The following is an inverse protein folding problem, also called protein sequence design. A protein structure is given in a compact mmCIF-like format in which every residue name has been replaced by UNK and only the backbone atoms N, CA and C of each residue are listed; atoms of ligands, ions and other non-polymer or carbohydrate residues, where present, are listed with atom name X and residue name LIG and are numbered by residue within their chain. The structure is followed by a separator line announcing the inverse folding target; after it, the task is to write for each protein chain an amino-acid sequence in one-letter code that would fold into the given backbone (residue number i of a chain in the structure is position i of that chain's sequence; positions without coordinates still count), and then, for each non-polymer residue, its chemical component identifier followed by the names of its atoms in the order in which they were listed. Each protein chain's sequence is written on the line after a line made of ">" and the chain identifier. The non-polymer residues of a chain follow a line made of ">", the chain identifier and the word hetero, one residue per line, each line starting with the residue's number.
data_IF_971844599540
#
_entry.id   IF_971844599540
#
_cell.length_a   1.000
_cell.length_b   1.000
_cell.length_c   1.000
_cell.angle_alpha   90.00
_cell.angle_beta   90.00
_cell.angle_gamma   90.00
#
_symmetry.space_group_name_H-M   'P 1'
#
loop_
_entity.id
_entity.type
_entity.pdbx_description
1 polymer ?
#
# COMPACT_ATOMS: atom_id res chain seq x y z
N UNK A 1 1.61 -26.67 7.57
CA UNK A 1 1.67 -25.45 5.91
C UNK A 1 2.99 -24.57 5.82
N UNK A 2 3.76 -24.82 4.24
CA UNK A 2 4.38 -23.87 3.93
C UNK A 2 3.91 -22.88 3.09
N UNK A 3 4.33 -21.88 3.49
CA UNK A 3 3.66 -20.57 2.61
C UNK A 3 5.38 -19.70 1.98
N UNK A 4 5.53 -19.70 0.46
CA UNK A 4 6.61 -18.97 -0.02
C UNK A 4 6.04 -17.72 -0.98
N UNK A 5 6.02 -16.55 -0.08
CA UNK A 5 5.64 -15.05 -0.43
C UNK A 5 6.84 -14.63 -1.33
N UNK A 6 6.27 -14.13 -2.36
CA UNK A 6 7.04 -13.46 -3.65
C UNK A 6 7.00 -11.92 -4.05
N UNK A 7 7.72 -11.63 -3.38
CA UNK A 7 7.53 -9.89 -3.92
C UNK A 7 8.81 -9.87 -4.32
N UNK A 8 9.04 -8.04 -4.59
CA UNK A 8 9.81 -7.60 -5.25
C UNK A 8 10.89 -7.22 -4.49
N UNK A 9 10.91 -6.09 -3.28
CA UNK A 9 11.56 -5.71 -2.35
C UNK A 9 11.29 -6.16 -0.85
N UNK A 10 12.03 -6.02 0.09
CA UNK A 10 11.42 -6.50 1.48
C UNK A 10 10.83 -5.52 2.34
N UNK A 11 11.06 -4.12 2.42
CA UNK A 11 10.83 -3.32 3.11
C UNK A 11 10.38 -1.78 1.50
N UNK A 12 10.89 -2.03 1.45
CA UNK A 12 10.57 -0.93 0.43
C UNK A 12 9.83 -0.33 -0.63
N UNK A 13 8.89 0.07 0.09
CA UNK A 13 7.54 0.69 -0.42
C UNK A 13 6.57 0.28 0.36
N UNK A 14 4.97 0.53 0.61
CA UNK A 14 3.78 -0.15 1.47
C UNK A 14 3.80 -1.45 0.74
N UNK A 15 3.77 -1.97 -0.64
CA UNK A 15 3.31 -3.05 -0.35
C UNK A 15 4.57 -4.02 -0.35
N UNK A 16 5.57 -4.10 -0.11
CA UNK A 16 7.28 -4.71 0.82
C UNK A 16 6.50 -4.65 2.17
N UNK A 17 6.58 -3.40 2.59
CA UNK A 17 6.40 -3.63 4.35
C UNK A 17 4.70 -4.37 4.86
N UNK A 18 3.57 -4.42 4.17
CA UNK A 18 2.49 -5.30 4.00
C UNK A 18 3.13 -6.63 3.72
N UNK A 19 3.86 -7.10 2.43
CA UNK A 19 4.28 -8.91 2.47
C UNK A 19 4.78 -8.64 3.32
N UNK A 20 5.58 -8.52 4.11
CA UNK A 20 6.78 -8.84 4.99
C UNK A 20 6.11 -8.60 6.85
N UNK A 21 4.87 -7.77 6.81
CA UNK A 21 3.80 -8.05 8.42
C UNK A 21 3.44 -8.98 8.02
N UNK A 22 2.80 -9.55 6.80
CA UNK A 22 2.33 -10.72 6.64
C UNK A 22 2.73 -11.61 6.71
N UNK A 23 4.06 -12.11 6.18
CA UNK A 23 5.15 -13.14 6.80
C UNK A 23 4.87 -13.14 8.28
N UNK A 24 5.09 -12.28 8.69
CA UNK A 24 5.46 -12.13 10.43
C UNK A 24 4.14 -12.63 11.11
N UNK A 25 3.11 -12.09 10.44
CA UNK A 25 1.31 -12.31 11.29
C UNK A 25 1.42 -13.88 10.99
N UNK A 26 1.74 -14.93 9.73
CA UNK A 26 1.55 -15.82 9.34
C UNK A 26 2.56 -16.91 10.48
N UNK A 27 4.05 -16.49 10.48
CA UNK A 27 4.73 -16.97 11.36
C UNK A 27 4.91 -17.03 12.78
N UNK A 28 4.00 -16.11 13.12
CA UNK A 28 3.19 -15.77 14.42
C UNK A 28 2.05 -16.74 14.87
N UNK A 29 1.15 -16.92 13.87
CA UNK A 29 0.22 -17.98 14.17
C UNK A 29 0.37 -19.05 13.83
N UNK A 30 1.99 -19.58 13.76
CA UNK A 30 1.43 -21.26 13.52
C UNK A 30 2.06 -21.83 12.23
N UNK A 31 2.21 -20.84 11.17
CA UNK A 31 1.97 -20.95 9.63
C UNK A 31 3.70 -21.20 9.53
N UNK A 32 4.38 -21.86 8.68
CA UNK A 32 5.73 -21.57 7.80
C UNK A 32 5.60 -20.67 7.09
N UNK A 33 6.23 -19.64 6.72
CA UNK A 33 6.08 -18.33 5.62
C UNK A 33 7.24 -18.14 5.53
N UNK A 34 7.98 -17.98 4.52
CA UNK A 34 8.96 -17.14 4.14
C UNK A 34 8.65 -16.30 3.09
N UNK A 35 9.51 -15.47 2.92
CA UNK A 35 9.47 -14.06 1.72
C UNK A 35 10.80 -14.55 0.51
N UNK A 36 10.57 -14.97 -0.35
CA UNK A 36 11.52 -14.47 -1.48
C UNK A 36 11.55 -13.18 -2.70
N UNK A 37 12.55 -12.47 -2.30
CA UNK A 37 12.64 -10.99 -2.62
C UNK A 37 13.79 -11.08 -3.50
N UNK A 38 13.61 -9.57 -4.69
CA UNK A 38 15.11 -9.52 -5.47
C UNK A 38 15.58 -8.77 -4.31
N UNK A 39 15.31 -7.69 -3.75
CA UNK A 39 15.72 -6.86 -3.16
C UNK A 39 15.99 -6.93 -1.77
N UNK A 40 16.61 -7.79 -1.06
CA UNK A 40 16.74 -8.31 0.51
C UNK A 40 17.80 -7.00 1.06
N UNK A 41 17.39 -6.49 2.31
CA UNK A 41 17.74 -5.57 2.96
C UNK A 41 18.13 -5.98 4.26
N UNK A 42 18.06 -6.80 4.71
CA UNK A 42 18.41 -7.52 6.17
C UNK A 42 19.04 -9.09 6.44
N UNK A 43 19.36 -9.33 7.59
CA UNK A 43 19.62 -10.72 7.99
C UNK A 43 18.64 -11.76 8.25
N UNK A 44 17.44 -11.38 7.99
CA UNK A 44 16.34 -12.03 8.59
C UNK A 44 16.36 -13.34 7.63
N UNK A 45 16.12 -14.47 8.37
CA UNK A 45 16.38 -15.80 7.80
C UNK A 45 14.96 -16.47 6.90
N UNK A 46 14.38 -15.64 7.31
CA UNK A 46 12.65 -16.24 7.01
C UNK A 46 12.61 -15.19 5.55
N UNK A 47 13.72 -14.00 5.17
CA UNK A 47 13.55 -13.92 3.96
C UNK A 47 14.80 -14.13 2.84
N UNK A 48 14.73 -14.60 1.81
CA UNK A 48 15.37 -15.15 0.82
C UNK A 48 15.68 -14.68 -0.28
N UNK A 49 17.03 -14.53 -0.69
CA UNK A 49 17.30 -13.57 -1.87
C UNK A 49 16.83 -14.25 -3.06
N UNK A 50 16.75 -13.82 -4.34
CA UNK A 50 17.01 -14.39 -5.28
C UNK A 50 18.22 -15.08 -5.82
N UNK A 51 19.37 -14.16 -5.63
CA UNK A 51 20.40 -14.12 -5.63
C UNK A 51 21.20 -13.50 -7.41
N UNK A 52 22.03 -13.39 -7.63
CA UNK A 52 22.32 -13.27 -9.20
C UNK A 52 21.96 -11.90 -9.39
N UNK A 53 22.84 -10.99 -8.55
CA UNK A 53 22.32 -9.66 -8.56
C UNK A 53 22.04 -8.61 -10.01
N UNK A 54 23.43 -8.86 -10.72
CA UNK A 54 23.76 -8.69 -12.12
C UNK A 54 22.56 -8.99 -13.21
N UNK A 55 21.95 -10.31 -12.83
CA UNK A 55 20.72 -10.54 -13.52
C UNK A 55 19.89 -9.68 -13.28
N UNK A 56 19.06 -9.86 -11.91
CA UNK A 56 18.35 -8.86 -11.30
C UNK A 56 18.39 -7.70 -11.62
N UNK A 57 19.82 -7.01 -11.45
CA UNK A 57 19.63 -5.33 -12.27
C UNK A 57 19.54 -5.67 -13.68
N UNK A 58 19.68 -6.51 -14.95
CA UNK A 58 19.85 -6.29 -15.78
C UNK A 58 18.06 -6.51 -15.89
N UNK A 59 17.58 -7.31 -15.30
CA UNK A 59 16.00 -7.81 -15.85
C UNK A 59 15.63 -5.90 -15.22
N UNK A 60 15.24 -5.55 -14.01
CA UNK A 60 14.80 -4.10 -13.89
C UNK A 60 15.05 -3.60 -15.25
N UNK A 61 15.86 -3.00 -15.66
CA UNK A 61 17.10 -1.26 -16.57
C UNK A 61 16.15 -2.44 -17.91
N UNK A 62 16.27 -3.76 -18.18
CA UNK A 62 15.59 -4.23 -19.49
C UNK A 62 14.23 -3.66 -19.46
N UNK A 63 13.65 -4.42 -18.54
CA UNK A 63 12.10 -3.97 -18.40
C UNK A 63 11.79 -1.93 -18.91
N UNK A 64 12.28 -1.33 -17.66
CA UNK A 64 12.36 -0.11 -18.21
C UNK A 64 12.51 0.63 -19.43
N UNK A 65 13.48 -0.08 -20.05
CA UNK A 65 14.01 0.36 -21.02
C UNK A 65 13.12 -0.51 -22.24
N UNK A 66 12.52 -1.15 -22.45
CA UNK A 66 11.02 -1.08 -22.85
C UNK A 66 10.02 -0.50 -22.61
N UNK A 67 9.54 -0.39 -21.76
CA UNK A 67 8.56 1.12 -21.61
C UNK A 67 9.41 2.67 -21.76
N UNK A 68 9.98 2.90 -21.65
CA UNK A 68 10.88 3.96 -22.33
C UNK A 68 10.44 3.90 -23.57
N UNK A 69 11.07 3.02 -24.41
CA UNK A 69 10.87 3.03 -26.10
C UNK A 69 9.21 2.92 -26.02
N UNK A 70 8.85 2.36 -25.01
CA UNK A 70 7.29 2.30 -25.81
C UNK A 70 6.51 3.66 -25.15
N UNK A 71 7.18 4.73 -24.82
CA UNK A 71 7.07 6.05 -24.17
C UNK A 71 7.70 6.80 -25.48
N UNK A 72 8.03 6.55 -26.58
CA UNK A 72 8.64 7.70 -27.21
C UNK A 72 9.83 7.94 -26.71
N UNK A 73 10.80 7.32 -25.62
CA UNK A 73 11.55 8.01 -24.83
C UNK A 73 11.52 9.45 -23.66
N UNK A 74 10.31 9.06 -23.36
CA UNK A 74 9.91 10.16 -22.58
C UNK A 74 10.01 9.06 -20.88
N UNK A 75 10.29 9.95 -20.06
CA UNK A 75 10.20 9.82 -18.68
C UNK A 75 8.74 9.86 -18.01
N UNK A 76 7.63 10.74 -18.65
CA UNK A 76 6.44 10.49 -17.87
C UNK A 76 5.99 9.08 -17.94
N UNK A 77 5.37 8.66 -16.90
CA UNK A 77 4.88 7.46 -16.71
C UNK A 77 5.71 6.15 -16.60
N UNK A 78 6.84 6.14 -16.52
CA UNK A 78 7.82 5.32 -16.23
C UNK A 78 7.71 4.21 -15.35
N UNK A 79 7.75 4.93 -14.36
CA UNK A 79 7.31 3.67 -13.28
C UNK A 79 5.58 3.95 -12.53
N UNK A 80 4.67 4.38 -13.79
CA UNK A 80 3.15 4.07 -13.53
C UNK A 80 2.55 3.00 -14.62
N UNK A 81 3.50 2.44 -14.83
CA UNK A 81 2.96 1.32 -15.69
C UNK A 81 3.98 0.11 -15.74
N UNK A 82 3.77 -1.46 -15.51
CA UNK A 82 4.62 -2.24 -15.99
C UNK A 82 4.30 -3.60 -16.85
N UNK A 83 4.80 -4.41 -17.41
CA UNK A 83 5.26 -4.84 -19.01
C UNK A 83 5.33 -6.40 -18.69
N UNK A 84 5.67 -6.64 -17.48
CA UNK A 84 6.48 -8.36 -16.64
C UNK A 84 7.03 -8.88 -17.80
N UNK A 85 7.71 -8.58 -19.12
CA UNK A 85 8.30 -9.16 -19.58
C UNK A 85 9.20 -9.86 -19.68
N UNK A 86 10.15 -8.93 -18.93
CA UNK A 86 11.57 -10.38 -18.49
C UNK A 86 11.17 -10.50 -16.62
N UNK A 87 11.92 -11.05 -16.14
CA UNK A 87 12.45 -11.92 -14.61
C UNK A 87 12.90 -12.95 -14.83
N UNK A 88 13.07 -13.74 -13.24
CA UNK A 88 13.58 -14.85 -12.66
C UNK A 88 12.88 -15.77 -12.91
N UNK A 89 13.18 -17.29 -13.06
CA UNK A 89 12.06 -18.03 -12.82
C UNK A 89 12.78 -18.89 -12.22
N UNK A 90 11.64 -18.84 -11.13
CA UNK A 90 11.40 -19.67 -9.22
C UNK A 90 11.20 -20.72 -9.07
N UNK A 91 10.64 -21.01 -10.52
CA UNK A 91 10.16 -22.59 -10.11
C UNK A 91 11.61 -23.74 -9.70
N UNK A 92 12.55 -23.38 -10.13
CA UNK A 92 13.59 -24.46 -9.97
C UNK A 92 14.28 -24.28 -8.46
N UNK A 93 14.04 -22.86 -7.97
CA UNK A 93 14.63 -22.72 -6.30
C UNK A 93 14.06 -23.96 -5.51
N UNK A 94 14.87 -23.65 -4.72
CA UNK A 94 14.55 -24.83 -3.04
C UNK A 94 13.55 -24.58 -2.60
N UNK A 95 13.40 -22.97 -2.20
CA UNK A 95 11.95 -22.80 -1.40
C UNK A 95 10.94 -23.18 -2.09
N UNK A 96 10.89 -22.57 -3.53
CA UNK A 96 9.60 -23.14 -4.49
C UNK A 96 9.41 -24.22 -4.50
N UNK A 97 10.05 -25.50 -4.50
CA UNK A 97 9.58 -26.75 -4.70
C UNK A 97 9.14 -27.34 -3.36
N UNK A 98 10.04 -26.50 -2.20
CA UNK A 98 9.68 -26.97 -0.59
C UNK A 98 8.15 -26.17 -0.15
N UNK A 99 7.83 -25.37 -0.92
CA UNK A 99 6.51 -24.57 -0.29
C UNK A 99 5.45 -25.28 -0.97
N UNK A 100 4.40 -25.24 0.28
CA UNK A 100 2.92 -25.87 -0.64
C UNK A 100 1.98 -25.31 -0.77
N UNK A 101 2.28 -23.70 -0.81
CA UNK A 101 1.35 -22.79 -1.41
C UNK A 101 2.04 -21.59 -2.02
N UNK A 102 2.39 -20.91 -3.06
CA UNK A 102 3.20 -20.08 -3.81
C UNK A 102 2.01 -18.78 -3.57
N UNK A 103 2.70 -17.92 -2.88
CA UNK A 103 2.00 -16.40 -2.66
C UNK A 103 2.61 -15.06 -3.16
N UNK A 104 1.76 -14.81 -4.52
CA UNK A 104 2.38 -13.43 -4.96
C UNK A 104 1.94 -12.77 -4.94
N UNK A 105 2.68 -11.16 -4.25
CA UNK A 105 2.30 -10.12 -3.91
C UNK A 105 2.79 -9.20 -4.70
N UNK A 106 3.41 -8.21 -4.80
CA UNK A 106 4.14 -7.31 -5.69
C UNK A 106 5.15 -7.84 -6.42
N UNK A 107 4.96 -8.16 -7.38
CA UNK A 107 6.28 -9.38 -8.37
C UNK A 107 6.65 -7.98 -9.68
N UNK A 108 6.45 -6.77 -9.86
CA UNK A 108 6.76 -6.41 -11.35
C UNK A 108 8.27 -5.86 -11.09
N UNK A 109 8.41 -4.98 -11.78
CA UNK A 109 9.92 -4.40 -12.11
C UNK A 109 11.04 -5.32 -12.08
N UNK A 110 10.97 -6.42 -13.02
CA UNK A 110 11.57 -7.28 -13.50
C UNK A 110 11.73 -8.67 -12.50
N UNK A 111 11.36 -8.70 -11.27
CA UNK A 111 11.09 -9.69 -10.48
C UNK A 111 10.51 -10.78 -11.15
N UNK A 112 8.94 -10.87 -11.87
CA UNK A 112 8.89 -11.81 -12.18
C UNK A 112 7.85 -11.33 -13.74
N UNK A 113 8.52 -12.02 -15.18
CA UNK A 113 7.83 -12.29 -16.10
C UNK A 113 6.30 -12.79 -16.25
N UNK A 114 5.30 -12.95 -17.12
CA UNK A 114 3.93 -12.97 -17.33
C UNK A 114 4.41 -14.68 -17.69
N UNK A 115 5.27 -15.00 -18.59
CA UNK A 115 5.54 -15.75 -19.02
C UNK A 115 6.31 -16.77 -17.62
N UNK A 116 6.71 -16.22 -16.86
CA UNK A 116 7.62 -16.69 -15.42
C UNK A 116 6.06 -16.88 -14.39
N UNK A 117 5.52 -16.60 -14.29
CA UNK A 117 3.66 -16.71 -13.66
C UNK A 117 2.95 -17.74 -13.95
N UNK A 118 3.39 -17.70 -15.17
CA UNK A 118 2.99 -18.88 -16.23
C UNK A 118 3.17 -20.47 -15.46
N UNK A 119 4.42 -20.00 -15.76
CA UNK A 119 5.08 -21.50 -15.19
C UNK A 119 4.60 -21.93 -13.89
N UNK A 120 4.58 -20.62 -12.92
CA UNK A 120 4.50 -21.26 -11.50
C UNK A 120 2.50 -21.55 -11.48
N UNK A 121 2.12 -21.29 -11.81
CA UNK A 121 0.96 -21.79 -12.49
C UNK A 121 0.68 -22.81 -13.07
N UNK A 122 1.25 -23.42 -13.91
CA UNK A 122 1.45 -25.06 -14.54
C UNK A 122 2.35 -25.60 -14.06
N UNK A 123 2.86 -25.09 -12.27
CA UNK A 123 3.27 -26.15 -11.34
C UNK A 123 2.37 -27.25 -10.78
N UNK A 124 1.40 -26.79 -10.98
CA UNK A 124 0.10 -27.26 -9.97
C UNK A 124 -0.13 -27.21 -8.41
N UNK A 125 0.71 -26.41 -8.17
CA UNK A 125 1.00 -25.65 -7.04
C UNK A 125 0.08 -24.75 -6.69
N UNK A 126 -0.77 -24.75 -5.68
CA UNK A 126 -1.96 -23.51 -5.54
C UNK A 126 -1.62 -22.38 -5.43
N UNK A 127 -1.60 -21.24 -6.08
CA UNK A 127 -1.37 -19.89 -6.20
C UNK A 127 -2.38 -18.97 -5.43
N UNK A 128 -1.76 -18.29 -4.78
CA UNK A 128 -2.74 -17.07 -4.13
C UNK A 128 -2.36 -15.42 -4.74
N UNK A 129 -2.78 -14.77 -4.25
CA UNK A 129 -2.17 -13.57 -5.30
C UNK A 129 -2.81 -12.06 -4.61
N UNK A 130 -2.19 -11.62 -3.34
CA UNK A 130 -2.59 -10.20 -3.30
C UNK A 130 -1.98 -9.00 -3.85
N UNK A 131 -3.21 -8.44 -4.10
CA UNK A 131 -3.08 -7.58 -5.23
C UNK A 131 -3.13 -5.80 -4.13
N UNK A 132 -1.75 -5.73 -3.99
CA UNK A 132 -1.43 -4.17 -3.40
C UNK A 132 -2.02 -2.98 -4.39
N UNK A 133 -1.96 -3.47 -5.61
CA UNK A 133 -2.52 -2.19 -6.60
C UNK A 133 -3.34 -2.90 -7.90
N UNK A 134 -4.20 -2.27 -8.71
CA UNK A 134 -4.92 -2.71 -9.65
C UNK A 134 -3.80 -3.66 -10.94
N UNK A 135 -3.06 -3.41 -10.60
CA UNK A 135 -1.73 -4.02 -12.37
C UNK A 135 -2.32 -5.47 -12.55
N UNK A 136 -2.53 -6.52 -11.65
CA UNK A 136 -2.98 -7.99 -11.80
C UNK A 136 -4.06 -7.57 -12.70
N UNK A 137 -5.25 -6.85 -12.62
CA UNK A 137 -6.72 -6.57 -12.89
C UNK A 137 -6.37 -5.56 -14.34
N UNK A 138 -5.58 -4.76 -14.87
CA UNK A 138 -5.57 -4.16 -16.03
C UNK A 138 -4.37 -4.61 -16.76
N UNK A 139 -4.11 -3.62 -17.80
CA UNK A 139 -3.25 -4.35 -19.23
C UNK A 139 -1.85 -3.52 -18.30
N UNK A 140 -1.29 -2.75 -18.16
CA UNK A 140 -0.31 -2.40 -17.45
C UNK A 140 0.34 -0.98 -16.59
N UNK A 141 -1.40 -0.85 -16.37
CA UNK A 141 -1.00 0.67 -15.16
C UNK A 141 -1.33 -0.25 -13.54
N UNK A 142 -0.79 0.27 -12.76
CA UNK A 142 -0.73 0.18 -11.31
C UNK A 142 -2.25 0.99 -10.62
N UNK A 143 -2.30 2.33 -11.24
CA UNK A 143 -3.84 3.34 -11.24
C UNK A 143 -4.28 3.40 -12.24
N UNK A 144 -6.02 3.05 -12.18
CA UNK A 144 -6.51 3.40 -13.17
C UNK A 144 -6.68 4.82 -13.44
N UNK A 145 -6.81 5.73 -12.52
CA UNK A 145 -7.11 7.03 -12.40
C UNK A 145 -8.62 7.50 -13.68
N UNK A 146 -9.50 6.54 -12.76
CA UNK A 146 -10.67 6.89 -13.91
C UNK A 146 -10.65 6.35 -15.04
N UNK A 147 -10.16 4.99 -15.27
CA UNK A 147 -10.00 4.22 -16.55
C UNK A 147 -10.98 3.24 -16.39
N UNK A 148 -11.88 3.51 -17.21
CA UNK A 148 -12.76 1.85 -17.38
C UNK A 148 -12.51 0.69 -18.15
N UNK A 149 -11.82 1.55 -18.98
CA UNK A 149 -11.17 0.30 -20.29
C UNK A 149 -11.00 -1.14 -19.87
N UNK A 150 -10.31 -1.20 -18.64
CA UNK A 150 -9.74 -2.67 -18.37
C UNK A 150 -10.61 -3.90 -18.05
N UNK A 151 -12.13 -2.95 -17.62
CA UNK A 151 -12.92 -3.74 -17.41
C UNK A 151 -14.02 -4.35 -18.66
N UNK A 152 -13.47 -4.24 -19.83
CA UNK A 152 -13.60 -4.98 -21.16
C UNK A 152 -12.59 -5.48 -21.83
N UNK A 153 -11.39 -4.05 -22.67
CA UNK A 153 -10.12 -4.49 -23.19
C UNK A 153 -10.06 -2.80 -23.27
N UNK A 154 -8.42 -3.23 -22.61
CA UNK A 154 -7.35 -2.29 -22.71
C UNK A 154 -7.18 -1.45 -23.95
N UNK A 155 -6.38 -0.54 -24.48
CA UNK A 155 -6.30 0.40 -25.89
C UNK A 155 -6.63 1.66 -25.88
N UNK A 156 -6.39 2.49 -26.54
CA UNK A 156 -6.26 3.80 -26.30
C UNK A 156 -5.76 4.23 -25.26
N UNK A 157 -4.73 3.26 -24.59
CA UNK A 157 -4.35 4.36 -23.16
C UNK A 157 -3.55 5.53 -23.37
N UNK A 158 -4.34 6.32 -22.25
CA UNK A 158 -3.83 7.96 -21.63
C UNK A 158 -2.60 7.65 -21.23
N UNK A 159 -1.76 6.73 -20.71
CA UNK A 159 -0.65 6.62 -20.34
C UNK A 159 0.47 6.01 -21.14
N UNK A 160 0.08 6.05 -22.84
CA UNK A 160 0.88 5.96 -23.62
C UNK A 160 0.62 7.08 -24.69
N UNK A 161 1.89 7.66 -25.76
CA UNK A 161 1.99 8.79 -26.18
C UNK A 161 0.96 8.67 -27.59
N UNK A 162 0.72 10.38 -27.60
CA UNK A 162 -1.02 10.33 -28.17
C UNK A 162 -1.95 9.63 -27.93
N UNK A 163 -2.30 9.18 -26.54
CA UNK A 163 -3.20 8.62 -26.05
C UNK A 163 -3.23 7.27 -26.48
N UNK A 164 -2.34 6.65 -26.93
CA UNK A 164 -2.52 4.99 -27.34
C UNK A 164 -2.93 4.95 -29.06
N UNK A 165 -3.46 3.60 -28.87
CA UNK A 165 -4.19 3.02 -29.90
C UNK A 165 -5.06 2.12 -29.53
N UNK A 166 -5.97 1.52 -30.49
CA UNK A 166 -7.08 0.10 -29.92
C UNK A 166 -6.33 -1.05 -29.86
N UNK A 167 -5.29 -1.47 -30.48
CA UNK A 167 -4.31 -2.42 -30.27
C UNK A 167 -2.81 -2.16 -29.85
N UNK A 168 -2.57 -1.24 -29.22
CA UNK A 168 -2.00 -0.92 -28.16
C UNK A 168 -1.09 -1.73 -27.20
N UNK A 169 -0.03 -0.90 -26.55
CA UNK A 169 0.80 -1.73 -25.66
C UNK A 169 -0.06 -2.26 -24.42
N UNK A 170 -1.08 -1.17 -24.18
CA UNK A 170 -2.01 -2.05 -22.83
C UNK A 170 -2.76 -3.16 -23.32
N UNK A 171 -3.39 -2.91 -24.65
CA UNK A 171 -4.16 -3.97 -25.14
C UNK A 171 -3.48 -5.71 -25.24
N UNK A 172 -2.27 -5.57 -25.73
CA UNK A 172 -1.30 -6.08 -26.26
C UNK A 172 -0.89 -6.59 -24.66
N UNK A 173 -0.53 -6.59 -23.39
CA UNK A 173 -0.16 -6.87 -22.51
C UNK A 173 -1.66 -7.37 -21.66
N UNK A 174 -2.87 -7.19 -21.70
CA UNK A 174 -4.15 -7.26 -21.14
C UNK A 174 -4.16 -8.76 -22.10
N UNK A 175 -4.38 -9.09 -22.60
CA UNK A 175 -4.60 -10.01 -23.96
C UNK A 175 -3.17 -11.32 -23.35
N UNK A 176 -2.19 -10.88 -23.28
CA UNK A 176 -1.34 -12.14 -22.64
C UNK A 176 -1.61 -12.20 -21.30
N UNK A 177 -2.12 -11.35 -20.65
CA UNK A 177 -2.64 -11.60 -18.94
C UNK A 177 -3.92 -12.47 -18.71
N UNK A 178 -4.89 -12.57 -20.19
CA UNK A 178 -5.81 -13.61 -19.96
C UNK A 178 -5.49 -14.82 -20.16
N UNK A 179 -4.78 -15.03 -21.82
CA UNK A 179 -4.10 -16.20 -21.64
C UNK A 179 -2.76 -16.97 -20.93
N UNK A 180 -2.53 -16.01 -19.74
CA UNK A 180 -2.03 -16.54 -19.05
C UNK A 180 -2.78 -17.03 -17.59
N UNK A 181 -3.94 -16.57 -17.66
CA UNK A 181 -5.07 -17.23 -16.77
C UNK A 181 -5.97 -18.17 -17.02
N UNK A 182 -5.50 -17.83 -18.38
CA UNK A 182 -6.90 -19.14 -19.48
C UNK A 182 -6.61 -20.12 -18.31
N UNK A 183 -7.66 -21.48 -18.24
CA UNK A 183 -7.84 -22.36 -17.41
C UNK A 183 -7.12 -22.73 -16.40
N UNK A 184 -6.56 -21.39 -15.59
CA UNK A 184 -6.00 -21.51 -14.34
C UNK A 184 -7.08 -20.98 -13.44
N UNK A 185 -6.99 -21.78 -11.59
CA UNK A 185 -7.26 -21.08 -11.05
C UNK A 185 -5.96 -20.28 -10.06
N UNK A 186 -6.44 -18.86 -9.48
CA UNK A 186 -5.59 -18.16 -8.62
C UNK A 186 -6.97 -17.67 -7.78
N UNK A 187 -6.16 -17.42 -6.88
CA UNK A 187 -6.60 -17.05 -5.49
C UNK A 187 -6.27 -15.49 -5.65
N UNK A 188 -7.19 -14.45 -5.93
CA UNK A 188 -6.76 -13.26 -5.84
C UNK A 188 -7.36 -12.39 -4.51
N UNK A 189 -6.58 -11.83 -3.49
CA UNK A 189 -6.74 -10.96 -2.62
C UNK A 189 -6.67 -9.56 -3.02
N UNK A 190 -7.74 -8.84 -2.54
CA UNK A 190 -7.59 -7.14 -2.26
C UNK A 190 -7.56 -6.94 -1.39
N UNK A 191 -6.56 -5.90 -0.93
CA UNK A 191 -5.77 -5.17 0.47
C UNK A 191 -7.20 -4.35 1.02
N UNK A 192 -8.53 -3.72 0.08
CA UNK A 192 -9.21 -3.06 0.55
C UNK A 192 -10.27 -3.89 -0.53
N UNK A 193 -11.48 -3.67 0.20
CA UNK A 193 -13.16 -3.68 -0.43
C UNK A 193 -12.92 -2.88 -1.87
N UNK A 194 -12.81 -1.82 -1.97
CA UNK A 194 -12.95 -1.14 -2.88
C UNK A 194 -12.01 -2.12 -3.73
N UNK A 195 -11.05 -2.35 -3.81
CA UNK A 195 -9.79 -2.46 -4.65
C UNK A 195 -10.82 -4.00 -5.34
N UNK A 196 -11.60 -4.93 -4.37
CA UNK A 196 -12.28 -6.40 -4.95
C UNK A 196 -13.05 -5.52 -5.67
N UNK A 197 -13.62 -4.41 -5.13
CA UNK A 197 -15.23 -4.06 -6.44
C UNK A 197 -14.12 -3.86 -7.69
N UNK A 198 -13.54 -3.10 -7.72
CA UNK A 198 -12.70 -2.64 -9.09
C UNK A 198 -12.03 -3.95 -9.33
N UNK A 199 -11.47 -4.78 -8.71
CA UNK A 199 -10.86 -6.04 -9.70
C UNK A 199 -12.04 -6.85 -10.29
N UNK A 200 -13.17 -7.36 -10.26
CA UNK A 200 -14.04 -8.11 -10.06
C UNK A 200 -14.25 -7.46 -11.47
N UNK A 201 -14.16 -6.19 -11.71
CA UNK A 201 -15.19 -5.62 -12.81
C UNK A 201 -14.08 -6.05 -14.13
N UNK A 202 -12.98 -6.69 -13.77
CA UNK A 202 -11.84 -6.74 -14.87
C UNK A 202 -12.30 -7.81 -15.85
N UNK A 203 -11.93 -7.71 -17.11
CA UNK A 203 -12.33 -8.67 -17.87
C UNK A 203 -10.87 -9.96 -18.06
N UNK A 204 -9.65 -9.68 -17.21
CA UNK A 204 -8.89 -10.78 -16.77
C UNK A 204 -9.44 -11.40 -15.64
N UNK A 205 -9.48 -10.96 -14.79
CA UNK A 205 -10.52 -11.58 -13.40
C UNK A 205 -11.49 -12.36 -13.77
N UNK A 206 -12.08 -12.13 -15.00
CA UNK A 206 -13.49 -12.89 -15.14
C UNK A 206 -13.42 -14.36 -14.74
N UNK A 207 -14.35 -15.10 -14.00
CA UNK A 207 -14.36 -16.51 -13.27
C UNK A 207 -13.15 -16.94 -12.29
N UNK A 208 -12.40 -15.69 -12.30
CA UNK A 208 -11.78 -16.04 -10.77
C UNK A 208 -11.60 -15.72 -9.81
N UNK A 209 -11.42 -15.86 -8.28
CA UNK A 209 -11.99 -15.70 -7.03
C UNK A 209 -11.38 -14.26 -6.79
N UNK A 210 -11.82 -13.31 -6.40
CA UNK A 210 -11.82 -12.50 -5.94
C UNK A 210 -12.27 -12.29 -4.11
N UNK A 211 -11.17 -12.07 -3.27
CA UNK A 211 -11.84 -11.49 -2.25
C UNK A 211 -11.09 -10.10 -1.25
N UNK A 212 -11.27 -9.45 0.09
CA UNK A 212 -10.82 -8.81 0.51
C UNK A 212 -10.31 -8.76 1.67
N UNK A 213 -8.98 -9.33 1.78
CA UNK A 213 -8.45 -8.91 3.38
C UNK A 213 -6.96 -7.93 3.43
N UNK A 214 -7.25 -7.64 4.52
CA UNK A 214 -6.64 -6.13 4.56
C UNK A 214 -5.41 -6.38 4.71
N UNK A 215 -4.26 -5.52 5.21
CA UNK A 215 -2.89 -5.54 5.38
C UNK A 215 -2.66 -5.47 6.96
N UNK A 216 -1.48 -6.50 7.80
CA UNK A 216 -1.79 -6.90 9.38
C UNK A 216 -0.72 -5.86 9.72
N UNK A 217 -0.94 -5.35 11.12
CA UNK A 217 0.00 -4.54 11.48
C UNK A 217 -0.20 -5.45 12.61
N UNK A 218 1.32 -5.00 13.34
CA UNK A 218 1.83 -5.86 14.67
C UNK A 218 1.44 -4.89 15.54
N UNK A 219 0.56 -5.48 16.53
CA UNK A 219 -0.28 -4.17 17.46
C UNK A 219 0.40 -4.44 18.91
N UNK A 220 1.62 -5.21 19.06
CA UNK A 220 3.00 -5.21 19.95
C UNK A 220 4.03 -4.40 19.81
N UNK A 221 3.92 -3.38 18.23
CA UNK A 221 4.87 -2.96 18.02
C UNK A 221 4.23 -1.56 18.36
N UNK A 222 3.07 -1.23 17.26
CA UNK A 222 2.02 -0.40 17.44
C UNK A 222 1.10 -0.20 18.70
N UNK A 223 0.86 0.61 19.25
CA UNK A 223 0.38 0.70 20.41
C UNK A 223 0.46 2.04 21.08
N UNK A 224 -0.76 2.41 21.68
CA UNK A 224 -0.99 3.83 22.32
C UNK A 224 0.00 3.79 23.63
N UNK A 225 1.01 4.64 23.54
CA UNK A 225 2.43 5.45 24.65
C UNK A 225 1.95 6.71 24.65
N UNK A 226 2.89 6.92 26.24
CA UNK A 226 2.84 8.45 26.51
C UNK A 226 2.88 9.18 25.82
N UNK A 227 2.52 10.00 25.04
CA UNK A 227 2.44 11.37 24.54
C UNK A 227 3.78 12.25 24.56
N UNK A 228 3.50 12.52 26.16
CA UNK A 228 5.13 13.54 26.67
C UNK A 228 5.99 13.18 26.32
N UNK A 229 6.55 11.97 26.70
CA UNK A 229 7.36 11.40 26.64
C UNK A 229 8.07 10.90 25.30
N UNK A 230 6.93 10.51 24.31
CA UNK A 230 7.40 10.58 22.48
C UNK A 230 7.98 11.67 22.06
N UNK A 231 7.15 13.02 22.71
CA UNK A 231 7.43 14.57 22.23
C UNK A 231 8.80 14.80 22.90
N UNK A 232 9.23 14.33 23.71
CA UNK A 232 10.39 14.69 24.40
C UNK A 232 11.72 13.84 23.26
N UNK A 233 11.41 12.72 23.28
CA UNK A 233 12.59 11.79 21.96
C UNK A 233 12.49 12.54 20.78
N UNK A 234 11.49 13.06 20.43
CA UNK A 234 11.44 13.50 18.95
C UNK A 234 11.69 14.85 18.98
N UNK A 235 11.76 15.61 20.04
CA UNK A 235 11.93 17.15 19.48
C UNK A 235 10.58 18.12 19.07
N UNK A 236 9.69 17.34 19.74
CA UNK A 236 8.32 18.11 19.18
C UNK A 236 7.99 19.49 20.40
N UNK A 237 7.19 19.87 20.08
CA UNK A 237 6.06 20.88 21.61
C UNK A 237 5.54 20.72 22.54
N UNK A 238 5.61 20.41 23.46
CA UNK A 238 5.07 19.69 24.75
C UNK A 238 3.50 20.38 25.02
N UNK A 239 3.25 21.65 24.77
CA UNK A 239 2.36 22.63 24.79
C UNK A 239 1.58 22.92 23.51
N UNK A 240 1.59 22.55 22.19
CA UNK A 240 0.66 22.49 20.85
C UNK A 240 0.17 21.14 20.88
N UNK A 241 -0.63 21.25 20.08
CA UNK A 241 -1.23 20.12 19.23
C UNK A 241 -0.64 20.16 18.06
N UNK A 242 -0.11 18.40 17.46
CA UNK A 242 0.18 17.91 16.30
C UNK A 242 -0.18 17.71 15.64
N UNK A 243 -0.19 18.57 14.56
CA UNK A 243 -1.18 17.56 13.29
C UNK A 243 0.21 17.33 12.31
N UNK A 244 0.08 16.02 12.06
CA UNK A 244 1.03 14.91 11.41
C UNK A 244 0.60 14.48 9.86
N UNK A 245 1.67 14.69 9.10
CA UNK A 245 1.55 14.45 8.14
C UNK A 245 2.81 13.80 7.45
N UNK A 246 2.47 12.16 6.82
CA UNK A 246 3.85 11.51 6.67
C UNK A 246 3.69 10.59 5.07
N UNK A 247 4.79 10.97 4.53
CA UNK A 247 5.14 10.73 2.89
C UNK A 247 6.51 9.65 3.03
N UNK A 248 6.80 8.98 1.72
CA UNK A 248 7.90 8.99 1.83
C UNK A 248 8.72 10.13 0.83
N UNK A 249 7.75 10.71 0.26
CA UNK A 249 8.01 11.64 -0.95
C UNK A 249 7.45 12.52 0.27
N UNK A 250 7.58 13.78 0.29
CA UNK A 250 6.31 14.87 0.75
C UNK A 250 5.82 15.42 -0.65
N UNK A 251 6.85 15.81 -1.76
CA UNK A 251 6.43 16.51 -2.59
C UNK A 251 5.32 15.85 -3.89
N UNK A 252 5.49 14.59 -3.20
CA UNK A 252 4.37 13.47 -4.59
C UNK A 252 2.93 13.66 -4.37
N UNK A 253 2.89 14.79 -5.72
CA UNK A 253 1.40 15.46 -5.89
C UNK A 253 0.09 14.27 -5.59
N UNK A 254 0.21 13.03 -5.20
CA UNK A 254 -0.41 11.76 -5.39
C UNK A 254 -0.78 11.71 -3.15
N UNK A 255 -0.35 12.43 -2.81
CA UNK A 255 -0.18 12.33 -1.34
C UNK A 255 -0.76 13.31 -0.76
N UNK A 256 -1.12 14.51 -1.43
CA UNK A 256 -1.77 15.83 -1.77
C UNK A 256 -1.51 16.56 -0.46
N UNK A 257 -0.31 17.00 -0.02
CA UNK A 257 0.05 17.52 0.89
C UNK A 257 -0.45 19.40 0.78
N UNK A 258 -0.56 19.77 -0.58
CA UNK A 258 -1.09 20.92 -1.01
C UNK A 258 -2.57 21.28 -0.22
N UNK A 259 -3.17 19.93 -0.29
CA UNK A 259 -4.52 20.31 0.53
C UNK A 259 -4.54 20.45 1.68
N UNK A 260 -3.46 19.99 2.48
CA UNK A 260 -2.97 20.23 3.59
C UNK A 260 -2.76 21.63 4.29
N UNK A 261 -1.60 22.43 3.30
CA UNK A 261 -1.53 23.70 3.33
C UNK A 261 -2.40 24.54 3.53
N UNK A 262 -3.03 24.23 2.19
CA UNK A 262 -4.76 25.32 2.09
C UNK A 262 -5.42 25.24 3.33
N UNK A 263 -5.50 24.30 3.65
CA UNK A 263 -6.95 23.45 5.06
C UNK A 263 -6.10 24.53 6.25
N UNK A 264 -4.99 24.38 6.44
CA UNK A 264 -3.62 24.92 7.37
C UNK A 264 -4.17 26.58 7.49
N UNK A 265 -4.26 27.05 6.09
CA UNK A 265 -4.72 28.74 5.99
C UNK A 265 -5.69 28.57 6.22
N UNK A 266 -6.98 28.16 5.74
CA UNK A 266 -8.45 28.04 6.69
C UNK A 266 -8.53 27.95 7.87
N UNK A 267 -7.89 27.43 8.36
CA UNK A 267 -7.53 27.15 9.91
C UNK A 267 -7.44 28.22 10.60
N UNK A 268 -6.11 29.23 9.99
CA UNK A 268 -5.55 30.14 10.66
C UNK A 268 -6.84 31.30 10.56
N UNK A 269 -7.08 31.33 9.58
CA UNK A 269 -8.17 33.00 9.05
C UNK A 269 -9.27 32.54 9.88
N UNK A 270 -9.66 31.63 10.30
CA UNK A 270 -11.20 31.31 10.59
C UNK A 270 -10.65 31.03 12.79
N UNK A 271 -9.39 30.49 12.45
CA UNK A 271 -9.73 30.11 14.27
C UNK A 271 -7.96 30.66 14.27
N UNK A 272 -7.87 32.30 14.42
CA UNK A 272 -6.43 32.90 15.00
C UNK A 272 -5.76 32.26 16.07
N UNK A 273 -6.46 31.93 16.89
CA UNK A 273 -5.85 31.23 18.22
C UNK A 273 -5.16 29.73 18.10
N UNK A 274 -5.82 29.51 16.84
CA UNK A 274 -4.98 27.32 16.67
C UNK A 274 -3.60 28.04 16.11
N UNK A 275 -3.04 29.34 15.91
CA UNK A 275 -1.67 29.47 14.91
C UNK A 275 -0.40 29.04 16.08
N UNK A 276 -1.22 29.96 17.22
CA UNK A 276 -0.01 29.84 18.78
C UNK A 276 -0.20 28.13 19.53
N UNK A 277 -1.32 27.66 19.00
CA UNK A 277 -1.65 26.29 19.93
C UNK A 277 -1.00 25.30 19.15
N UNK A 278 -1.40 25.76 17.59
CA UNK A 278 -0.96 24.04 17.26
C UNK A 278 0.88 24.24 16.14
N UNK A 279 1.04 22.74 15.95
CA UNK A 279 2.07 22.52 14.74
C UNK A 279 2.31 21.71 14.09
N UNK A 280 2.61 21.70 12.73
CA UNK A 280 2.59 21.03 11.65
C UNK A 280 3.74 19.80 11.83
N UNK A 281 3.44 18.64 12.17
CA UNK A 281 4.54 18.12 12.03
C UNK A 281 4.87 17.19 10.72
N UNK A 282 5.90 17.14 9.91
CA UNK A 282 6.18 16.52 8.86
C UNK A 282 7.35 15.12 8.93
N UNK A 283 6.70 14.05 8.49
CA UNK A 283 7.69 12.92 8.58
C UNK A 283 7.76 12.63 6.70
N UNK A 284 9.15 13.00 6.50
CA UNK A 284 9.34 12.51 5.26
C UNK A 284 10.63 13.04 4.24
N UNK A 285 11.26 12.72 3.35
CA UNK A 285 12.33 13.47 2.53
C UNK A 285 11.48 14.38 2.11
N UNK A 286 12.29 15.82 1.65
CA UNK A 286 11.92 16.78 0.58
C UNK A 286 10.83 17.82 1.46
N UNK A 287 10.45 18.30 3.06
CA UNK A 287 10.08 18.80 3.39
C UNK A 287 10.64 20.50 3.81
N UNK A 288 12.01 20.59 3.27
CA UNK A 288 12.61 21.90 3.61
C UNK A 288 11.83 22.69 2.94
N UNK A 289 11.75 22.71 1.53
CA UNK A 289 10.27 23.92 1.07
C UNK A 289 8.87 24.23 1.38
N UNK A 290 8.68 23.34 2.06
CA UNK A 290 7.46 23.66 2.23
C UNK A 290 7.04 24.73 3.46
N UNK A 291 7.93 25.02 4.60
CA UNK A 291 8.14 25.65 5.78
C UNK A 291 7.58 26.47 5.69
N UNK A 292 7.73 27.55 4.60
CA UNK A 292 7.19 28.90 4.25
C UNK A 292 5.50 28.82 4.25
N UNK A 293 5.08 27.95 3.59
CA UNK A 293 4.05 27.75 2.93
C UNK A 293 2.93 27.81 4.38
N UNK A 294 2.99 27.21 5.21
CA UNK A 294 1.92 27.16 6.34
C UNK A 294 2.01 28.07 7.09
N UNK A 295 0.62 28.53 7.33
CA UNK A 295 0.91 29.57 8.81
C UNK A 295 0.95 29.33 10.09
N UNK A 296 1.10 28.04 10.29
CA UNK A 296 1.59 26.96 11.89
C UNK A 296 2.95 26.67 11.34
N UNK A 297 3.34 26.95 12.75
CA UNK A 297 4.62 26.11 13.17
C UNK A 297 4.82 24.71 12.47
N UNK A 298 6.11 24.55 11.34
CA UNK A 298 6.09 23.17 10.81
C UNK A 298 7.55 22.85 11.78
N UNK A 299 7.48 21.55 11.79
CA UNK A 299 8.47 20.40 12.47
C UNK A 299 8.84 19.59 11.94
N UNK A 300 9.78 19.60 11.21
CA UNK A 300 10.95 18.79 10.16
C UNK A 300 11.49 17.71 10.73
N UNK A 301 10.77 15.96 10.56
CA UNK A 301 11.10 15.14 11.22
C UNK A 301 12.39 13.87 10.23
N UNK A 302 11.97 14.90 9.23
CA UNK A 302 12.73 14.19 8.26
C UNK A 302 12.63 12.56 7.24
N UNK A 303 13.42 11.75 7.26
CA UNK A 303 12.98 10.67 6.49
C UNK A 303 13.37 9.86 7.52
N UNK A 304 12.77 8.76 8.14
CA UNK A 304 12.70 7.96 9.10
C UNK A 304 12.95 5.96 8.79
N UNK A 305 13.70 5.26 9.16
CA UNK A 305 13.28 4.00 8.79
C UNK A 305 13.60 3.30 10.23
N UNK A 306 13.56 3.62 11.23
CA UNK A 306 13.58 3.23 12.51
C UNK A 306 12.32 2.94 12.95
N UNK A 307 11.52 1.51 13.15
CA UNK A 307 10.17 1.06 13.27
C UNK A 307 10.11 1.85 14.95
N UNK A 308 10.54 2.27 15.72
CA UNK A 308 10.60 2.23 17.03
C UNK A 308 10.19 3.92 17.23
N UNK A 309 11.07 5.24 16.06
CA UNK A 309 11.16 5.86 15.73
C UNK A 309 9.65 6.40 15.55
N UNK A 310 9.36 5.75 14.24
CA UNK A 310 8.14 5.49 13.51
C UNK A 310 7.16 5.56 14.72
N UNK A 311 6.69 4.80 15.48
CA UNK A 311 5.91 4.65 16.84
C UNK A 311 5.77 5.90 17.71
N UNK A 312 6.95 6.44 17.90
CA UNK A 312 7.52 7.73 19.01
C UNK A 312 6.65 8.80 17.88
N UNK A 313 6.77 8.61 16.79
CA UNK A 313 6.83 10.09 15.73
C UNK A 313 4.85 9.98 16.48
N UNK A 314 3.88 8.64 15.70
CA UNK A 314 2.70 8.81 15.74
C UNK A 314 2.48 8.89 17.22
N UNK A 315 3.26 8.29 18.17
CA UNK A 315 2.79 8.57 19.40
C UNK A 315 2.37 9.79 19.88
N UNK A 316 3.29 11.21 19.25
CA UNK A 316 3.83 12.54 19.68
C UNK A 316 2.56 13.11 18.98
N UNK A 317 1.49 13.00 18.39
CA UNK A 317 0.83 13.27 17.48
C UNK A 317 -0.63 13.35 17.88
N UNK A 318 -1.40 13.68 17.80
CA UNK A 318 -2.41 14.41 17.87
C UNK A 318 -3.73 14.04 16.94
N UNK A 319 -3.37 14.39 15.98
CA UNK A 319 -4.31 13.69 14.72
C UNK A 319 -3.07 13.25 13.54
N UNK A 320 -3.30 12.67 12.58
CA UNK A 320 -2.80 11.91 11.86
C UNK A 320 -3.73 12.68 10.23
N UNK A 321 -3.12 13.24 9.55
CA UNK A 321 -3.73 13.76 7.95
C UNK A 321 -2.84 13.43 6.96
N UNK A 322 -3.94 12.17 6.17
CA UNK A 322 -4.00 12.00 4.95
C UNK A 322 -4.77 12.46 3.64
N UNK A 323 -4.35 13.66 3.35
CA UNK A 323 -5.48 13.71 1.70
C UNK A 323 -4.75 13.20 0.59
N UNK A 324 -5.00 12.14 0.75
CA UNK A 324 -3.96 11.12 -0.56
C UNK A 324 -5.37 11.58 -1.96
N UNK A 325 -4.88 11.66 -3.46
CA UNK A 325 -5.56 11.66 -4.37
C UNK A 325 -6.27 10.35 -4.78
N UNK A 326 -5.41 9.11 -4.03
CA UNK A 326 -5.49 8.04 -4.77
C UNK A 326 -4.58 6.95 -3.24
N UNK A 327 -5.46 5.90 -2.75
CA UNK A 327 -5.03 5.02 -2.05
C UNK A 327 -5.82 3.59 -2.42
N UNK A 328 -5.47 2.33 -1.73
CA UNK A 328 -6.16 1.04 -1.60
C UNK A 328 -6.31 1.19 -0.52
N UNK A 329 -5.02 1.00 0.29
CA UNK A 329 -5.27 0.77 1.98
C UNK A 329 -3.69 1.11 2.44
N UNK A 330 -4.08 2.50 3.00
CA UNK A 330 -2.31 3.28 3.43
C UNK A 330 -2.52 2.66 5.07
N UNK A 331 -0.73 1.58 4.99
CA UNK A 331 0.05 1.47 6.26
C UNK A 331 -0.51 2.89 7.08
N UNK A 332 -0.06 3.93 7.06
CA UNK A 332 0.53 5.18 7.65
C UNK A 332 -0.96 5.25 8.27
N UNK A 333 -2.31 5.81 7.94
CA UNK A 333 -3.22 5.75 8.19
C UNK A 333 -3.81 4.31 9.50
N UNK A 334 -3.48 3.02 9.17
CA UNK A 334 -3.22 2.35 10.25
C UNK A 334 -2.34 2.17 11.25
N UNK A 335 -1.46 2.78 11.04
CA UNK A 335 -0.01 3.03 12.36
C UNK A 335 -0.50 3.85 13.02
N UNK A 336 -0.92 5.01 12.69
CA UNK A 336 -1.12 6.00 13.42
C UNK A 336 -2.91 5.39 14.30
N UNK A 337 -3.90 4.70 13.62
CA UNK A 337 -4.81 4.40 14.21
C UNK A 337 -4.40 3.43 15.44
N UNK A 338 -3.19 2.36 15.44
CA UNK A 338 -3.14 1.47 16.30
C UNK A 338 -1.97 2.25 17.36
N UNK A 339 -1.63 3.89 17.11
CA UNK A 339 -1.05 4.16 18.30
C UNK A 339 -2.19 5.30 19.14
N UNK A 340 -3.23 5.04 18.72
CA UNK A 340 -4.19 5.51 19.56
C UNK A 340 -4.99 7.02 18.67
N UNK A 341 -4.08 7.48 17.36
CA UNK A 341 -4.22 8.85 16.96
C UNK A 341 -5.15 8.66 15.84
N UNK A 342 -6.53 9.38 16.05
CA UNK A 342 -7.56 9.72 15.01
C UNK A 342 -6.89 10.42 14.03
N UNK A 343 -7.56 9.57 13.02
CA UNK A 343 -7.11 9.59 11.26
C UNK A 343 -7.59 10.74 10.65
N UNK A 344 -7.55 11.55 9.72
CA UNK A 344 -8.14 12.05 8.50
C UNK A 344 -8.06 11.83 7.22
N UNK A 345 -8.83 11.51 6.39
CA UNK A 345 -8.35 11.76 4.85
C UNK A 345 -9.61 11.48 3.77
N UNK A 346 -9.01 11.80 2.71
CA UNK A 346 -10.01 11.91 1.86
C UNK A 346 -10.76 10.73 1.08
N UNK A 347 -12.41 10.93 0.95
CA UNK A 347 -13.01 9.92 0.77
C UNK A 347 -12.92 8.74 -0.99
N UNK A 348 -11.37 8.61 -0.85
CA UNK A 348 -11.06 7.97 -2.10
C UNK A 348 -10.60 6.24 -1.64
N UNK A 349 -10.42 5.56 -1.82
CA UNK A 349 -10.24 4.21 -2.06
C UNK A 349 -10.60 3.45 -0.95
N UNK A 350 -9.66 2.94 -0.11
CA UNK A 350 -9.72 2.34 0.89
C UNK A 350 -9.65 2.99 2.29
N UNK A 351 -9.32 4.37 2.06
CA UNK A 351 -9.48 5.10 3.02
C UNK A 351 -11.13 5.59 4.33
N UNK A 352 -12.52 5.49 3.55
CA UNK A 352 -13.27 5.29 3.82
C UNK A 352 -13.52 3.49 4.66
N UNK A 353 -12.95 2.79 4.18
CA UNK A 353 -13.17 1.32 4.95
C UNK A 353 -12.33 1.54 6.59
N UNK A 354 -11.12 1.80 6.21
CA UNK A 354 -10.81 2.51 7.82
C UNK A 354 -10.71 3.49 8.53
N UNK A 355 -11.13 4.09 8.50
CA UNK A 355 -12.17 5.73 9.16
C UNK A 355 -13.09 5.37 9.16
N UNK A 356 -14.35 5.30 10.14
CA UNK A 356 -16.04 5.03 10.01
C UNK A 356 -15.74 6.57 10.51
N UNK A 357 -15.90 7.39 9.80
CA UNK A 357 -16.41 9.32 10.16
C UNK A 357 -17.10 9.41 11.00
N UNK A 358 -16.81 10.40 11.78
CA UNK A 358 -16.63 10.91 12.99
C UNK A 358 -16.87 9.85 14.71
N UNK A 359 -16.16 8.56 14.49
CA UNK A 359 -16.00 7.47 15.29
C UNK A 359 -15.15 7.63 15.53
N UNK A 360 -14.11 6.96 14.74
CA UNK A 360 -12.53 7.03 15.20
C UNK A 360 -11.45 7.87 14.05
N UNK A 361 -11.78 9.17 13.41
CA UNK A 361 -11.35 9.89 13.02
C UNK A 361 -12.75 10.55 11.97
N UNK A 362 -12.00 11.31 10.75
CA UNK A 362 -12.64 11.94 9.95
C UNK A 362 -12.55 11.43 8.08
N UNK A 363 -13.17 11.75 7.65
CA UNK A 363 -13.37 11.47 6.16
C UNK A 363 -14.11 12.55 5.40
N UNK A 364 -12.95 13.14 4.81
CA UNK A 364 -13.35 14.32 3.95
C UNK A 364 -13.48 14.33 2.86
N UNK A 365 -14.81 15.23 2.30
CA UNK A 365 -14.93 15.23 0.64
C UNK A 365 -13.52 14.96 0.07
N UNK A 366 -13.47 14.44 -1.21
CA UNK A 366 -12.41 14.01 -2.13
C UNK A 366 -11.94 15.70 -2.27
N UNK A 367 -10.63 15.87 -2.68
CA UNK A 367 -10.06 16.97 -3.09
C UNK A 367 -10.72 18.65 -2.39
N UNK A 368 -11.36 18.20 -1.41
CA UNK A 368 -12.05 20.08 -0.54
C UNK A 368 -11.35 19.82 0.71
N UNK A 369 -10.03 21.06 0.73
CA UNK A 369 -9.50 21.77 1.65
C UNK A 369 -10.66 22.87 2.92
N UNK A 370 -11.41 23.02 2.57
CA UNK A 370 -12.40 23.74 3.24
C UNK A 370 -13.10 21.88 4.65
N UNK A 371 -13.34 20.85 3.78
CA UNK A 371 -13.92 19.95 4.75
C UNK A 371 -12.89 19.39 5.26
N UNK A 372 -11.73 19.11 4.62
CA UNK A 372 -9.94 18.98 5.36
C UNK A 372 -10.00 19.30 6.69
N UNK A 373 -10.12 20.90 6.68
CA UNK A 373 -9.84 21.89 7.35
C UNK A 373 -11.31 21.45 8.88
N UNK A 374 -12.38 21.36 8.40
CA UNK A 374 -13.56 21.25 9.64
C UNK A 374 -13.00 19.80 9.97
N UNK A 375 -12.50 18.81 9.43
CA UNK A 375 -12.21 17.91 9.84
C UNK A 375 -11.03 17.57 11.20
N UNK A 376 -10.12 18.65 10.65
CA UNK A 376 -8.89 18.98 11.68
C UNK A 376 -9.78 19.59 13.06
N UNK A 377 -10.06 20.67 12.38
CA UNK A 377 -10.51 21.38 14.02
C UNK A 377 -11.75 20.56 14.51
N UNK A 378 -12.67 19.68 14.01
CA UNK A 378 -13.37 18.92 14.45
C UNK A 378 -12.69 18.02 15.93
N UNK A 379 -11.87 17.25 15.38
CA UNK A 379 -10.60 15.93 15.80
C UNK A 379 -9.94 16.65 16.80
N UNK A 380 -9.13 18.06 16.37
CA UNK A 380 -9.11 18.94 17.63
C UNK A 380 -9.35 19.31 18.82
N UNK A 381 -10.80 20.01 18.69
CA UNK A 381 -11.12 20.97 19.27
C UNK A 381 -12.47 20.65 19.87
N UNK A 382 -13.49 20.07 19.06
CA UNK A 382 -14.63 19.41 18.87
C UNK A 382 -15.36 18.16 19.94
N UNK A 383 -14.06 16.72 19.68
CA UNK A 383 -14.83 15.96 19.08
C UNK A 383 -14.29 15.52 20.80
N UNK A 384 -15.00 13.94 21.58
CA UNK A 384 -14.27 13.52 22.05
C UNK A 384 -13.08 12.95 22.09
N UNK A 385 -11.63 13.52 22.28
CA UNK A 385 -10.51 12.23 21.24
C UNK A 385 -10.09 11.43 22.46
N UNK A 386 -10.82 11.05 23.43
CA UNK A 386 -10.36 9.90 24.09
C UNK A 386 -11.13 9.12 23.44
N UNK A 387 -12.46 8.99 23.03
CA UNK A 387 -13.23 8.13 22.37
C UNK A 387 -12.64 7.85 21.18
N UNK A 388 -12.88 8.75 20.32
CA UNK A 388 -11.89 8.19 19.12
C UNK A 388 -11.04 7.61 18.80
N UNK A 389 -10.01 7.59 19.72
CA UNK A 389 -8.70 7.25 20.35
C UNK A 389 -8.95 5.85 20.65
N UNK A 390 -9.74 5.66 21.33
CA UNK A 390 -10.00 4.26 21.83
C UNK A 390 -11.05 3.28 20.42
N UNK A 391 -11.38 3.85 19.71
CA UNK A 391 -12.26 3.39 18.87
C UNK A 391 -11.40 3.05 17.70
N UNK A 392 -10.32 3.81 17.47
CA UNK A 392 -9.24 3.62 16.68
C UNK A 392 -8.61 2.23 17.05
N UNK A 393 -8.04 2.05 18.14
CA UNK A 393 -7.58 1.32 18.05
C UNK A 393 -8.25 -0.05 18.51
N UNK A 394 -9.98 -0.16 18.66
CA UNK A 394 -10.12 -0.98 18.75
C UNK A 394 -10.65 -1.28 17.45
N UNK A 395 -10.95 -0.63 15.89
CA UNK A 395 -10.78 -0.96 14.69
C UNK A 395 -9.75 -1.60 14.40
N UNK A 396 -8.41 -1.24 14.83
CA UNK A 396 -7.12 -2.05 14.35
C UNK A 396 -6.80 -3.51 14.97
N UNK A 397 -7.38 -3.31 16.22
CA UNK A 397 -7.36 -4.52 16.73
C UNK A 397 -8.41 -5.93 16.54
N UNK A 398 -9.45 -5.51 15.76
CA UNK A 398 -10.61 -6.30 15.48
C UNK A 398 -9.85 -6.82 13.90
N UNK A 399 -9.59 -5.61 13.20
CA UNK A 399 -9.69 -5.45 11.99
C UNK A 399 -8.50 -6.08 11.36
N UNK A 400 -7.68 -5.77 12.25
CA UNK A 400 -5.75 -5.21 11.03
C UNK A 400 -4.87 -6.25 12.18
N UNK A 401 -4.81 -6.40 13.46
CA UNK A 401 -4.50 -7.25 13.89
C UNK A 401 -3.36 -8.79 13.31
N UNK A 402 -2.25 -8.62 13.47
CA UNK A 402 -1.75 -9.63 12.63
C UNK A 402 -2.67 -11.22 13.13
N UNK A 403 -2.97 -11.61 14.07
CA UNK A 403 -4.29 -12.62 14.46
C UNK A 403 -5.29 -12.78 13.78
N UNK A 404 -5.90 -11.44 13.37
CA UNK A 404 -7.20 -11.34 12.50
C UNK A 404 -6.77 -11.89 11.13
N UNK A 405 -6.11 -11.10 10.35
CA UNK A 405 -5.69 -11.51 8.82
C UNK A 405 -4.59 -12.46 8.80
N UNK A 406 -4.23 -13.46 9.67
CA UNK A 406 -3.82 -14.31 9.43
C UNK A 406 -4.46 -15.46 9.48
N UNK A 407 -5.60 -15.37 10.16
CA UNK A 407 -6.89 -16.14 10.38
C UNK A 407 -7.70 -16.58 9.05
N UNK A 408 -8.21 -15.20 8.38
CA UNK A 408 -8.57 -15.01 6.90
C UNK A 408 -7.57 -15.28 5.76
N UNK A 409 -6.45 -15.12 5.82
CA UNK A 409 -5.34 -16.27 5.25
C UNK A 409 -5.55 -17.19 5.15
N UNK A 410 -5.40 -17.88 6.27
CA UNK A 410 -5.40 -19.32 6.68
C UNK A 410 -6.34 -19.74 5.73
N UNK A 411 -7.66 -19.19 5.72
CA UNK A 411 -8.99 -19.50 5.16
C UNK A 411 -9.03 -19.87 3.45
N UNK A 412 -8.19 -18.47 2.96
CA UNK A 412 -7.77 -18.84 1.85
C UNK A 412 -6.67 -19.67 1.40
N UNK A 413 -5.96 -20.03 2.25
CA UNK A 413 -5.01 -21.03 1.78
C UNK A 413 -5.39 -22.22 2.01
N UNK A 414 -6.31 -22.77 3.14
CA UNK A 414 -6.87 -23.92 3.31
C UNK A 414 -8.12 -24.42 1.95
N UNK A 415 -8.66 -23.65 1.26
CA UNK A 415 -9.60 -23.32 -0.18
C UNK A 415 -8.44 -23.76 -1.13
N UNK A 416 -7.65 -23.22 -1.24
CA UNK A 416 -6.50 -23.32 -2.24
C UNK A 416 -6.13 -24.35 -2.57
N UNK A 417 -6.02 -25.24 -1.32
CA UNK A 417 -5.00 -26.51 -1.06
C UNK A 417 -6.28 -27.31 -1.45
N UNK A 418 -7.68 -27.33 -1.54
CA UNK A 418 -8.88 -28.04 -1.15
C UNK A 418 -9.14 -28.27 -2.68
N UNK A 419 -9.40 -27.10 -3.33
CA UNK A 419 -9.00 -27.03 -4.83
C UNK A 419 -8.16 -27.66 -5.74
N UNK A 420 -7.15 -27.75 -5.15
CA UNK A 420 -6.19 -28.94 -5.94
C UNK A 420 -6.44 -30.33 -5.84
N UNK A 421 -6.82 -30.82 -4.55
CA UNK A 421 -7.61 -32.35 -4.36
C UNK A 421 -8.90 -32.67 -5.58
N UNK A 422 -9.52 -31.82 -6.06
CA UNK A 422 -10.47 -32.24 -6.87
C UNK A 422 -10.16 -32.20 -8.19
N UNK A 423 -8.81 -31.36 -8.48
CA UNK A 423 -8.42 -32.22 -9.96
C UNK A 423 -7.34 -33.00 -10.47
N UNK A 424 -6.79 -33.61 -9.50
CA UNK A 424 -6.22 -35.70 -9.67
C UNK A 424 -7.43 -36.29 -9.71
#
# INVERSE_FOLDING_TARGET
>A
MRILIVNTSEKTGGAAVAANRLKDALNNNGVKAKMLVRDKLTDDITVVSLGHEWRNQWNLLWERFCVYWNLHFSRNHLFEIDLANTGTDITKLREFKEADIIHLSWINQGMLSLKGIRKILDSGKPVVWTMHDIWPATGICHITLNCLRYQSACGNCRLLPNGGSTNDLSHRVLERKKKMLEGRNVMFVTCSKWLEKEARKSAILTGQQVRSIPNPIDTHVFHPADSKQARIKIGLPLNKKIILFASQRVTNVNKGISYLVEACHQLATKYPEMVDNTAVAILGGHAEDLREEFDFEVCELGYVNDTQQIVDVYNACDVFVLPSLSENLPNTIMEAMACGVPSIGFKVGGIPEMIDHCKNGYVAAERNADDLAKGIHWVLDESDYTALSEAAVGKVLCCYSQRSVAMQYLEVYNEALAYKNFRL
#
